data_IF_017999286870
#
_entry.id   IF_017999286870
#
_cell.length_a   1.000
_cell.length_b   1.000
_cell.length_c   1.000
_cell.angle_alpha   90.00
_cell.angle_beta   90.00
_cell.angle_gamma   90.00
#
_symmetry.space_group_name_H-M   'P 1'
#
loop_
_entity.id
_entity.type
_entity.pdbx_description
1 polymer ?
#
# COMPACT_ATOMS: atom_id res chain seq x y z
N UNK A 1 -18.87 10.89 6.56
CA UNK A 1 -17.78 12.01 6.24
C UNK A 1 -16.75 11.76 5.22
N UNK A 2 -16.65 12.09 4.28
CA UNK A 2 -15.70 11.59 3.15
C UNK A 2 -13.95 11.76 3.50
N UNK A 3 -13.30 10.93 3.80
CA UNK A 3 -11.89 11.53 4.02
C UNK A 3 -11.44 11.61 2.85
N UNK A 4 -10.99 13.16 2.75
CA UNK A 4 -10.48 13.60 1.27
C UNK A 4 -8.91 13.10 1.10
N UNK A 5 -8.70 11.81 0.47
CA UNK A 5 -7.29 11.13 0.41
C UNK A 5 -6.41 12.23 0.04
N UNK A 6 -5.26 12.85 0.23
CA UNK A 6 -4.71 13.93 -0.14
C UNK A 6 -3.20 13.42 -0.13
N UNK A 7 -2.85 12.03 -0.10
CA UNK A 7 -1.84 11.74 -0.44
C UNK A 7 -1.57 9.98 0.24
N UNK A 8 -0.93 9.25 -0.61
CA UNK A 8 -0.54 7.62 -0.22
C UNK A 8 0.67 7.44 -0.18
N UNK A 9 1.20 6.47 1.14
CA UNK A 9 2.44 6.22 1.41
C UNK A 9 2.27 4.64 1.23
N UNK A 10 2.76 4.21 0.53
CA UNK A 10 3.57 2.77 0.49
C UNK A 10 4.11 2.39 1.73
N UNK A 11 3.68 1.20 2.15
CA UNK A 11 4.45 0.92 3.54
C UNK A 11 4.53 -0.94 3.40
N UNK A 12 5.39 -1.62 4.32
CA UNK A 12 5.20 -2.92 3.92
C UNK A 12 5.21 -3.42 5.42
N UNK A 13 4.57 -4.31 5.77
CA UNK A 13 4.29 -5.45 7.17
C UNK A 13 5.37 -6.08 7.26
N UNK A 14 5.86 -6.91 8.49
CA UNK A 14 6.61 -7.76 9.17
C UNK A 14 6.54 -8.93 8.40
N UNK A 15 7.72 -9.42 7.87
CA UNK A 15 7.40 -10.36 6.79
C UNK A 15 7.56 -11.87 7.20
N UNK A 16 6.98 -12.14 9.01
CA UNK A 16 6.58 -12.66 9.46
C UNK A 16 5.19 -13.91 8.91
N UNK A 17 4.37 -13.42 8.79
CA UNK A 17 3.14 -13.71 8.51
C UNK A 17 2.67 -14.46 7.19
N UNK A 18 3.35 -13.90 5.83
CA UNK A 18 2.94 -13.86 4.57
C UNK A 18 3.57 -15.53 4.02
N UNK A 19 4.36 -16.00 4.25
CA UNK A 19 4.72 -16.88 3.56
C UNK A 19 3.65 -18.08 3.67
N UNK A 20 3.50 -18.65 1.61
CA UNK A 20 2.74 -19.27 1.52
C UNK A 20 1.07 -18.99 1.54
N UNK A 21 0.65 -18.01 2.27
CA UNK A 21 -0.49 -17.57 2.32
C UNK A 21 -1.05 -16.67 1.46
N UNK A 22 -2.60 -16.58 0.85
CA UNK A 22 -3.24 -15.92 0.02
C UNK A 22 -3.18 -14.81 0.87
N UNK A 23 -3.75 -13.15 -0.38
CA UNK A 23 -3.75 -12.49 0.00
C UNK A 23 -5.19 -12.18 0.84
N UNK A 24 -6.30 -12.76 1.02
CA UNK A 24 -7.45 -13.10 1.68
C UNK A 24 -7.21 -13.04 3.02
N UNK A 25 -6.04 -14.45 3.04
CA UNK A 25 -6.09 -14.64 4.49
C UNK A 25 -5.01 -14.06 5.24
N UNK A 26 -4.12 -13.32 4.74
CA UNK A 26 -3.28 -12.45 5.09
C UNK A 26 -3.96 -11.27 5.53
N UNK A 27 -5.10 -10.73 4.64
CA UNK A 27 -6.37 -9.56 5.45
C UNK A 27 -6.54 -10.18 6.70
N UNK A 28 -7.24 -10.90 6.36
CA UNK A 28 -8.23 -11.56 7.84
C UNK A 28 -7.76 -12.01 8.96
N UNK A 29 -6.21 -12.35 8.89
CA UNK A 29 -5.52 -12.45 9.93
C UNK A 29 -5.38 -10.85 10.26
N UNK A 30 -4.56 -10.20 10.01
CA UNK A 30 -4.05 -8.62 10.56
C UNK A 30 -5.59 -7.78 10.96
N UNK A 31 -6.87 -8.39 10.28
CA UNK A 31 -8.08 -7.51 11.21
C UNK A 31 -8.14 -7.90 12.29
N UNK A 32 -8.25 -9.57 12.33
CA UNK A 32 -8.44 -10.09 13.46
C UNK A 32 -7.17 -9.75 14.82
N UNK A 33 -5.99 -9.67 13.99
CA UNK A 33 -4.96 -8.91 15.39
C UNK A 33 -5.71 -7.15 15.83
N UNK A 34 -5.63 -6.72 14.66
CA UNK A 34 -6.39 -5.07 14.89
C UNK A 34 -7.59 -5.07 15.44
N UNK A 35 -8.72 -5.99 15.78
CA UNK A 35 -9.57 -5.83 16.48
C UNK A 35 -9.40 -6.03 17.71
N UNK A 36 -8.22 -6.35 18.08
CA UNK A 36 -7.97 -6.25 19.81
C UNK A 36 -7.87 -5.24 19.92
N UNK A 37 -6.87 -4.03 18.90
CA UNK A 37 -5.85 -3.25 19.87
C UNK A 37 -6.98 -1.93 19.81
N UNK A 38 -6.65 -0.91 20.60
CA UNK A 38 -7.64 -0.21 20.94
C UNK A 38 -7.54 1.36 20.09
N UNK A 39 -5.45 0.82 20.18
CA UNK A 39 -5.00 2.41 19.41
C UNK A 39 -4.45 1.92 17.67
N UNK A 40 -5.42 1.86 17.20
CA UNK A 40 -5.25 1.17 15.61
C UNK A 40 -3.73 1.19 14.67
N UNK A 41 -4.44 3.04 15.02
CA UNK A 41 -3.37 3.88 13.68
C UNK A 41 -1.80 3.47 14.27
N UNK A 42 -1.90 4.01 15.87
CA UNK A 42 -0.38 4.16 16.60
C UNK A 42 0.07 2.22 16.64
N UNK A 43 -0.73 1.11 16.82
CA UNK A 43 -0.09 0.13 16.76
C UNK A 43 0.41 -0.11 15.25
N UNK A 44 -0.22 0.02 14.42
CA UNK A 44 0.02 -0.35 12.85
C UNK A 44 1.28 0.25 12.61
N UNK A 45 1.49 1.82 12.65
CA UNK A 45 2.46 2.33 12.66
C UNK A 45 3.80 1.91 13.37
N UNK A 46 3.97 1.77 14.54
CA UNK A 46 4.74 1.73 15.33
C UNK A 46 5.50 0.54 15.35
N UNK A 47 4.52 -0.70 15.53
CA UNK A 47 4.67 -2.47 15.66
C UNK A 47 4.52 -2.94 13.90
N UNK A 48 3.85 -2.51 12.93
CA UNK A 48 3.88 -3.27 11.70
C UNK A 48 4.17 -2.93 10.20
N UNK A 49 4.13 -1.25 10.24
CA UNK A 49 4.43 -0.50 9.23
C UNK A 49 5.73 -0.30 9.38
N UNK A 50 6.37 -0.05 7.87
CA UNK A 50 7.82 0.50 8.03
C UNK A 50 8.03 1.59 6.49
N UNK A 51 8.26 2.34 6.78
CA UNK A 51 8.23 3.40 5.10
C UNK A 51 9.18 2.67 3.96
N UNK A 52 8.53 2.54 2.63
CA UNK A 52 9.30 2.08 1.72
C UNK A 52 10.19 3.05 1.37
N UNK A 53 11.87 3.12 1.35
CA UNK A 53 12.46 4.16 0.63
C UNK A 53 12.41 4.13 -0.61
N UNK A 54 11.58 4.89 -1.02
CA UNK A 54 11.31 5.34 -2.77
C UNK A 54 11.94 6.43 -3.04
N UNK A 55 12.68 6.20 -4.63
CA UNK A 55 13.75 7.21 -4.94
C UNK A 55 12.94 8.58 -5.61
N UNK A 56 11.81 8.04 -6.66
CA UNK A 56 11.01 8.79 -7.75
C UNK A 56 9.73 8.45 -7.49
N UNK A 57 9.64 7.70 -7.00
CA UNK A 57 7.63 6.69 -7.06
C UNK A 57 6.60 7.41 -6.08
N UNK A 58 5.96 8.13 -6.22
CA UNK A 58 5.17 9.14 -5.54
C UNK A 58 3.76 8.55 -5.62
N UNK A 59 3.33 7.38 -4.92
CA UNK A 59 2.06 7.25 -5.77
C UNK A 59 1.23 7.90 -4.71
N UNK A 60 0.41 9.47 -5.85
CA UNK A 60 -0.66 9.41 -6.02
C UNK A 60 -2.01 8.96 -5.88
N UNK A 61 -2.51 9.27 -4.54
CA UNK A 61 -4.16 7.84 -4.55
C UNK A 61 -5.33 8.44 -5.19
N UNK A 62 -5.00 9.75 -5.69
CA UNK A 62 -6.71 10.64 -6.83
C UNK A 62 -6.61 9.40 -7.86
N UNK A 63 -7.90 9.68 -8.18
CA UNK A 63 -8.97 8.57 -9.19
C UNK A 63 -9.52 7.72 -8.90
N UNK A 64 -8.82 6.69 -9.12
CA UNK A 64 -9.23 5.04 -9.39
C UNK A 64 -9.37 4.19 -8.19
N UNK A 65 -7.48 4.74 -7.16
CA UNK A 65 -7.68 4.04 -6.19
C UNK A 65 -7.99 4.58 -5.17
N UNK A 66 -8.55 6.42 -5.04
CA UNK A 66 -9.44 6.56 -4.01
C UNK A 66 -10.63 6.19 -4.20
N UNK A 67 -11.39 5.78 -5.13
CA UNK A 67 -12.87 4.25 -5.65
C UNK A 67 -12.81 3.59 -4.37
N UNK A 68 -11.43 2.84 -4.46
CA UNK A 68 -10.96 1.80 -3.61
C UNK A 68 -10.70 2.05 -1.83
N UNK A 69 -10.01 3.06 -2.06
CA UNK A 69 -9.77 3.17 -0.64
C UNK A 69 -10.68 4.47 0.12
N UNK A 70 -12.33 3.89 0.02
CA UNK A 70 -12.97 4.20 1.61
C UNK A 70 -13.44 3.27 2.30
N UNK A 71 -14.02 4.26 3.43
CA UNK A 71 -14.36 3.55 4.80
C UNK A 71 -15.28 2.68 4.15
N UNK A 72 -14.70 1.26 5.20
CA UNK A 72 -15.72 0.11 4.90
C UNK A 72 -15.22 -0.65 3.43
N UNK A 73 -14.19 -0.61 3.04
CA UNK A 73 -13.48 -0.76 2.20
C UNK A 73 -13.16 -2.53 2.39
N UNK A 74 -13.44 -3.55 1.89
CA UNK A 74 -13.22 -4.79 2.26
C UNK A 74 -11.41 -4.81 2.34
N UNK A 75 -10.61 -3.72 1.77
CA UNK A 75 -9.33 -4.29 2.18
C UNK A 75 -8.90 -2.85 3.31
N UNK A 76 -9.34 -2.03 3.62
CA UNK A 76 -9.53 -1.74 4.91
C UNK A 76 -9.12 -2.50 6.23
N UNK A 77 -7.76 -1.95 6.79
CA UNK A 77 -7.15 -3.21 7.74
C UNK A 77 -8.24 -3.00 9.02
N UNK A 78 -8.86 -1.96 9.55
CA UNK A 78 -9.62 -1.54 10.25
C UNK A 78 -11.18 -0.29 9.91
N UNK A 79 -11.77 -0.22 10.31
CA UNK A 79 -12.86 0.82 10.34
C UNK A 79 -12.73 2.22 10.29
N UNK A 80 -11.51 2.17 11.93
CA UNK A 80 -11.15 3.26 12.07
C UNK A 80 -9.82 3.77 11.68
N UNK A 81 -9.33 3.02 10.92
CA UNK A 81 -7.71 2.60 10.88
C UNK A 81 -7.88 3.61 9.28
N UNK A 82 -6.62 4.49 8.90
CA UNK A 82 -6.20 5.16 7.54
C UNK A 82 -5.45 4.00 6.21
N UNK A 83 -5.05 2.79 7.31
CA UNK A 83 -4.45 2.05 6.38
C UNK A 83 -5.43 0.67 5.36
N UNK A 84 -4.58 0.85 4.47
CA UNK A 84 -5.26 -0.20 3.46
C UNK A 84 -4.58 -1.26 3.38
N UNK A 85 -4.82 -2.51 3.17
CA UNK A 85 -3.77 -3.43 2.81
C UNK A 85 -4.18 -3.46 0.97
N UNK A 86 -2.77 -3.57 0.22
CA UNK A 86 -2.47 -3.72 -1.06
C UNK A 86 -2.69 -5.08 -2.14
N UNK A 87 -4.08 -5.43 -2.20
CA UNK A 87 -4.31 -6.55 -2.67
C UNK A 87 -3.78 -6.79 -4.70
N UNK A 88 -4.88 -8.06 -5.03
CA UNK A 88 -4.24 -7.46 -6.60
C UNK A 88 -4.82 -6.37 -7.32
N UNK A 89 -6.02 -6.07 -7.09
CA UNK A 89 -6.74 -4.56 -7.81
C UNK A 89 -6.15 -3.94 -7.49
N UNK A 90 -5.54 -3.44 -6.05
CA UNK A 90 -4.88 -2.28 -6.33
C UNK A 90 -3.56 -2.00 -6.82
N UNK A 91 -2.78 -3.41 -6.89
CA UNK A 91 -1.71 -3.38 -7.23
C UNK A 91 -1.64 -2.99 -8.96
N UNK A 92 -2.66 -3.72 -9.61
CA UNK A 92 -2.92 -3.64 -10.97
C UNK A 92 -2.92 -1.72 -11.49
N UNK A 93 -3.64 -1.09 -10.32
CA UNK A 93 -3.70 0.10 -10.64
C UNK A 93 -2.68 0.76 -10.13
N UNK A 94 -1.56 0.49 -9.02
CA UNK A 94 -0.13 0.81 -8.95
C UNK A 94 0.48 1.00 -9.80
N UNK A 95 0.70 -0.54 -10.47
CA UNK A 95 1.39 -0.56 -11.91
C UNK A 95 1.51 -0.21 -13.03
N UNK A 96 -0.34 0.13 -13.27
CA UNK A 96 -0.41 1.34 -14.57
C UNK A 96 0.11 2.61 -14.05
N UNK A 97 -0.43 3.29 -13.07
CA UNK A 97 0.10 4.59 -12.66
C UNK A 97 1.48 4.52 -12.75
N UNK A 98 2.62 3.91 -12.27
CA UNK A 98 4.21 3.87 -12.07
C UNK A 98 4.14 3.66 -13.77
N UNK A 99 3.29 2.63 -14.82
CA UNK A 99 3.67 2.79 -16.26
C UNK A 99 3.47 4.07 -16.95
N UNK A 100 2.10 5.03 -16.77
CA UNK A 100 2.46 6.02 -16.88
C UNK A 100 3.37 7.32 -16.86
N UNK A 101 4.00 7.12 -15.98
CA UNK A 101 4.61 8.55 -15.16
C UNK A 101 6.22 7.73 -15.96
N UNK A 102 6.54 6.20 -16.07
CA UNK A 102 7.35 6.10 -16.55
C UNK A 102 7.84 6.86 -18.25
N UNK A 103 6.91 6.89 -18.95
CA UNK A 103 6.52 7.36 -20.16
C UNK A 103 6.94 8.99 -20.24
N UNK A 104 6.32 9.63 -19.07
CA UNK A 104 6.72 11.07 -19.23
C UNK A 104 8.00 11.30 -18.62
N UNK A 105 8.82 10.60 -18.39
CA UNK A 105 10.11 10.75 -18.06
C UNK A 105 10.90 10.99 -19.49
N UNK A 106 12.06 12.35 -19.23
CA UNK A 106 12.65 13.06 -20.41
C UNK A 106 14.17 12.39 -20.51
N UNK A 107 14.66 11.80 -18.87
CA UNK A 107 16.04 11.47 -18.99
C UNK A 107 16.09 9.86 -18.77
N UNK A 108 17.20 9.24 -19.05
CA UNK A 108 17.65 7.98 -18.86
C UNK A 108 17.67 7.54 -17.46
N UNK A 109 18.34 8.35 -16.98
CA UNK A 109 18.43 8.26 -15.25
C UNK A 109 17.10 8.12 -14.33
N UNK A 110 16.14 8.88 -14.53
CA UNK A 110 14.96 9.13 -13.80
C UNK A 110 14.28 7.65 -14.26
N UNK A 111 14.48 7.46 -15.18
CA UNK A 111 13.37 5.81 -15.92
C UNK A 111 14.33 4.82 -14.97
N UNK A 112 16.05 4.69 -15.28
CA UNK A 112 16.04 4.04 -14.13
C UNK A 112 15.88 3.58 -12.92
N UNK A 113 15.70 4.75 -12.11
CA UNK A 113 15.67 5.09 -11.11
C UNK A 113 13.45 4.64 -10.44
N UNK A 114 12.88 4.62 -11.55
CA UNK A 114 11.40 4.47 -11.38
C UNK A 114 11.70 3.37 -11.60
N UNK A 115 12.33 2.41 -12.29
CA UNK A 115 12.56 0.51 -12.66
C UNK A 115 13.10 0.26 -11.07
N UNK A 116 13.87 1.00 -10.47
CA UNK A 116 14.42 0.39 -9.25
C UNK A 116 13.25 0.42 -8.01
N UNK A 117 12.59 1.45 -8.46
CA UNK A 117 11.87 1.90 -7.11
C UNK A 117 10.82 0.82 -7.20
N UNK A 118 10.38 0.26 -8.67
CA UNK A 118 9.10 -0.78 -9.19
C UNK A 118 9.22 -2.19 -8.84
N UNK A 119 10.20 -2.44 -9.23
CA UNK A 119 11.32 -3.77 -8.48
C UNK A 119 11.36 -3.85 -7.04
N UNK A 120 11.14 -2.80 -6.57
CA UNK A 120 11.06 -2.79 -5.09
C UNK A 120 10.13 -3.25 -4.79
N UNK A 121 8.96 -2.02 -4.84
CA UNK A 121 7.15 -2.03 -4.34
C UNK A 121 6.86 -3.37 -4.92
N UNK A 122 7.22 -4.38 -6.21
CA UNK A 122 6.83 -5.23 -6.96
C UNK A 122 7.13 -6.96 -6.05
N UNK A 123 8.45 -6.26 -5.46
CA UNK A 123 8.97 -7.56 -4.36
C UNK A 123 7.73 -7.67 -3.34
N UNK A 124 8.16 -6.23 -2.31
CA UNK A 124 6.81 -6.19 -1.09
C UNK A 124 5.82 -6.46 -1.64
N UNK A 125 5.06 -6.66 -2.65
CA UNK A 125 3.79 -6.62 -2.74
C UNK A 125 3.84 -8.51 -3.48
N UNK A 126 4.98 -9.27 -3.97
CA UNK A 126 4.77 -9.89 -4.18
C UNK A 126 4.92 -11.07 -2.92
N UNK A 127 5.51 -10.19 -1.85
CA UNK A 127 5.86 -10.92 0.03
C UNK A 127 4.08 -10.70 0.50
N UNK A 128 3.30 -9.73 -0.32
CA UNK A 128 1.95 -9.72 0.76
C UNK A 128 2.20 -9.08 1.36
N UNK A 129 3.54 -8.00 1.61
CA UNK A 129 3.41 -7.41 2.63
C UNK A 129 2.86 -5.73 2.68
N UNK A 130 2.64 -5.58 1.47
CA UNK A 130 2.24 -4.05 0.68
C UNK A 130 0.97 -3.49 1.34
N UNK A 131 1.29 -2.11 2.08
CA UNK A 131 0.51 -1.37 3.05
C UNK A 131 0.22 -0.29 1.71
N UNK A 132 -1.28 0.51 1.93
CA UNK A 132 -1.18 1.84 1.15
C UNK A 132 -1.83 2.91 2.76
N UNK A 133 -1.32 3.24 3.32
CA UNK A 133 -1.85 4.61 4.38
C UNK A 133 -2.22 5.68 3.33
N UNK A 134 -3.19 6.28 3.70
CA UNK A 134 -3.67 7.91 3.00
C UNK A 134 -3.96 8.50 4.51
N UNK A 135 -3.26 9.76 4.00
CA UNK A 135 -3.50 10.92 5.20
C UNK A 135 -4.00 12.12 4.10
#
# INVERSE_FOLDING_TARGET
MSQSIHFGRIKYFSEEFTKNRKYADVLQELKKILEKEEKVDETLQDKFTEDIKLTCININAYGEIEKLLKTGSEIQLHPKSRYYFVNETIWELIEEKIFQESKQVETKKDYYEIVEDYITIKDFFKKKVLVFEVS
#
